data_IF_370401408673
#
_entry.id   IF_370401408673
#
_cell.length_a   1.000
_cell.length_b   1.000
_cell.length_c   1.000
_cell.angle_alpha   90.00
_cell.angle_beta   90.00
_cell.angle_gamma   90.00
#
_symmetry.space_group_name_H-M   'P 1'
#
loop_
_entity.id
_entity.type
_entity.pdbx_description
1 polymer ?
#
# COMPACT_ATOMS: atom_id res chain seq x y z
N UNK A 1 -0.45 14.16 9.79
CA UNK A 1 -0.65 12.61 9.00
C UNK A 1 0.12 12.30 7.56
N UNK A 2 -0.01 11.41 6.95
CA UNK A 2 1.15 10.39 6.07
C UNK A 2 0.18 9.74 4.58
N UNK A 3 0.77 10.63 3.99
CA UNK A 3 0.56 10.17 2.60
C UNK A 3 1.90 9.27 1.66
N UNK A 4 1.50 7.97 1.32
CA UNK A 4 2.49 7.07 0.99
C UNK A 4 1.80 6.86 -0.45
N UNK A 5 2.71 7.69 -1.47
CA UNK A 5 2.40 7.15 -3.11
C UNK A 5 3.47 5.79 -3.50
N UNK A 6 3.04 5.04 -4.34
CA UNK A 6 4.07 4.25 -4.99
C UNK A 6 3.72 4.07 -6.60
N UNK A 7 4.78 4.63 -7.44
CA UNK A 7 5.40 4.36 -8.54
C UNK A 7 5.72 2.95 -9.23
N UNK A 8 5.17 2.57 -9.49
CA UNK A 8 5.68 1.12 -10.02
C UNK A 8 6.77 1.29 -11.25
N UNK A 9 7.43 -0.09 -12.38
CA UNK A 9 7.70 -0.05 -13.26
C UNK A 9 7.03 -0.05 -14.29
N UNK A 10 5.69 -0.56 -13.78
CA UNK A 10 4.29 -0.71 -14.98
C UNK A 10 3.61 0.65 -15.57
N UNK A 11 3.66 1.60 -14.45
CA UNK A 11 3.18 2.84 -15.14
C UNK A 11 1.85 2.88 -13.89
N UNK A 12 2.03 2.18 -13.00
CA UNK A 12 0.53 2.18 -11.94
C UNK A 12 1.29 3.07 -10.88
N UNK A 13 0.27 4.02 -10.22
CA UNK A 13 0.56 5.22 -9.28
C UNK A 13 -0.46 4.52 -8.36
N UNK A 14 -0.38 4.13 -7.12
CA UNK A 14 -1.43 3.61 -5.68
C UNK A 14 -0.75 4.14 -4.91
N UNK A 15 -1.04 3.42 -4.01
CA UNK A 15 -0.66 3.89 -2.46
C UNK A 15 -1.63 3.84 -1.24
N UNK A 16 -1.17 4.49 0.13
CA UNK A 16 -2.02 4.45 0.91
C UNK A 16 -2.09 5.87 2.04
N UNK A 17 -2.81 5.74 2.40
CA UNK A 17 -2.99 7.06 3.90
C UNK A 17 -3.02 6.70 5.35
N UNK A 18 -2.56 7.08 5.81
CA UNK A 18 -2.36 6.72 7.65
C UNK A 18 -2.27 8.33 8.42
N UNK A 19 -3.69 8.08 9.00
CA UNK A 19 -3.98 9.34 9.75
C UNK A 19 -3.39 9.14 10.67
N UNK A 20 -3.85 8.19 11.69
CA UNK A 20 -2.85 8.06 13.09
C UNK A 20 -1.31 8.38 12.53
N UNK A 21 -0.18 8.44 14.23
CA UNK A 21 1.09 8.75 14.19
C UNK A 21 1.83 7.14 13.92
N UNK A 22 2.55 7.10 13.61
CA UNK A 22 3.48 5.98 12.99
C UNK A 22 4.39 6.04 14.21
N UNK A 23 4.18 5.58 15.50
CA UNK A 23 5.22 5.80 16.51
C UNK A 23 5.34 4.18 17.31
N UNK A 24 5.39 3.01 16.30
CA UNK A 24 5.63 1.65 16.63
C UNK A 24 6.77 1.17 15.60
N UNK A 25 7.45 0.40 15.74
CA UNK A 25 7.72 -0.72 14.61
C UNK A 25 8.29 -2.06 15.12
N UNK A 26 7.54 -2.84 13.75
CA UNK A 26 7.35 -4.19 14.26
C UNK A 26 6.18 -4.63 14.62
N UNK A 27 4.49 -3.85 14.65
CA UNK A 27 3.69 -3.69 15.67
C UNK A 27 2.43 -2.85 14.10
N UNK A 28 1.03 -3.32 14.20
CA UNK A 28 0.68 -2.79 13.35
C UNK A 28 0.37 -1.29 14.24
N UNK A 29 0.04 -0.36 13.49
CA UNK A 29 -0.73 1.22 13.61
C UNK A 29 -2.15 0.55 13.27
N UNK A 30 -2.91 1.10 14.15
CA UNK A 30 -4.74 1.13 14.31
C UNK A 30 -5.08 2.58 13.34
N UNK A 31 -5.77 2.24 12.85
CA UNK A 31 -6.20 3.52 12.08
C UNK A 31 -7.57 3.17 11.51
N UNK A 32 -8.90 3.63 11.53
CA UNK A 32 -9.86 3.59 11.38
C UNK A 32 -10.70 4.68 10.02
N UNK A 33 -9.32 5.60 10.62
CA UNK A 33 -9.55 6.78 8.90
C UNK A 33 -8.81 6.38 7.53
N UNK A 34 -7.56 5.50 7.54
CA UNK A 34 -6.64 4.96 7.33
C UNK A 34 -7.47 4.41 5.80
N UNK A 35 -7.30 4.44 4.72
CA UNK A 35 -7.34 4.10 3.31
C UNK A 35 -6.44 4.03 2.10
N UNK A 36 -6.49 2.91 1.13
CA UNK A 36 -5.85 2.91 0.21
C UNK A 36 -6.39 3.61 -0.76
N UNK A 37 -5.61 4.01 -2.37
CA UNK A 37 -6.09 4.33 -3.31
C UNK A 37 -4.95 4.43 -4.36
N UNK A 38 -5.46 4.21 -5.92
CA UNK A 38 -5.21 4.26 -6.84
C UNK A 38 -5.57 5.51 -7.73
N UNK A 39 -4.16 6.04 -8.22
CA UNK A 39 -4.30 7.26 -9.32
C UNK A 39 -3.90 7.00 -10.55
N UNK A 40 -3.47 5.90 -10.82
CA UNK A 40 -3.03 5.68 -12.24
C UNK A 40 -3.21 4.29 -12.32
N UNK A 41 -4.12 3.67 -13.28
CA UNK A 41 -4.08 2.11 -13.36
C UNK A 41 -3.66 1.49 -14.38
N UNK A 42 -2.63 1.92 -15.44
CA UNK A 42 -1.91 2.02 -16.97
C UNK A 42 -3.36 1.43 -17.66
N UNK A 43 -4.11 2.46 -17.83
CA UNK A 43 -5.43 2.19 -18.51
C UNK A 43 -6.50 1.18 -17.80
N UNK A 44 -6.37 0.15 -17.04
CA UNK A 44 -7.45 -0.63 -16.18
C UNK A 44 -8.38 0.03 -15.77
N UNK A 45 -8.07 0.88 -14.90
CA UNK A 45 -9.34 1.78 -14.40
C UNK A 45 -9.20 3.36 -14.46
N UNK A 46 -10.58 4.13 -15.61
CA UNK A 46 -10.40 4.96 -15.97
C UNK A 46 -10.54 6.17 -15.18
N UNK A 47 -11.29 5.94 -13.44
CA UNK A 47 -10.74 7.17 -12.33
C UNK A 47 -9.97 6.29 -11.08
N UNK A 48 -9.90 8.22 -10.62
CA UNK A 48 -8.99 7.81 -9.24
C UNK A 48 -10.20 7.12 -8.16
N UNK A 49 -9.44 6.02 -7.33
CA UNK A 49 -10.37 5.22 -6.45
C UNK A 49 -9.40 5.13 -5.58
N UNK A 50 -10.75 5.35 -4.12
CA UNK A 50 -10.56 4.99 -2.57
C UNK A 50 -11.21 4.18 -2.36
N UNK A 51 -10.62 3.76 -1.47
CA UNK A 51 -10.65 2.04 -0.51
C UNK A 51 -10.49 2.53 0.93
N UNK A 52 -12.05 2.35 1.51
CA UNK A 52 -11.68 2.18 2.33
C UNK A 52 -11.10 1.17 3.48
N UNK A 53 -10.97 1.86 4.46
CA UNK A 53 -10.37 0.47 5.76
C UNK A 53 -11.66 -0.39 5.80
N UNK A 54 -11.71 -2.19 6.18
CA UNK A 54 -12.71 -2.84 6.59
C UNK A 54 -12.15 -3.53 7.66
N UNK A 55 -10.37 -3.15 8.12
CA UNK A 55 -9.89 -4.48 9.70
C UNK A 55 -9.03 -2.76 9.70
N UNK A 56 -9.48 -1.99 11.11
CA UNK A 56 -8.97 -1.06 11.54
C UNK A 56 -7.47 -1.21 12.08
N UNK A 57 -7.45 -2.45 12.90
CA UNK A 57 -6.62 -2.97 13.46
C UNK A 57 -5.48 -3.44 12.71
N UNK A 58 -5.68 -3.65 11.45
CA UNK A 58 -4.44 -3.82 10.48
C UNK A 58 -3.81 -2.77 9.33
N UNK A 59 -4.30 -1.32 9.71
CA UNK A 59 -4.27 -0.58 8.50
C UNK A 59 -2.38 -0.47 8.45
N UNK A 60 -2.00 -0.18 8.91
CA UNK A 60 -0.70 0.22 8.72
C UNK A 60 0.62 -0.99 9.77
N UNK A 61 1.47 -1.40 8.79
CA UNK A 61 3.09 -1.96 9.72
C UNK A 61 4.12 -1.75 8.86
N UNK A 62 4.85 -0.98 9.72
CA UNK A 62 6.34 -0.01 9.89
C UNK A 62 7.22 -1.38 10.54
N UNK A 63 7.60 -2.04 9.32
CA UNK A 63 9.11 -3.30 9.71
C UNK A 63 10.06 -2.49 10.45
N UNK A 64 10.99 -3.41 11.15
CA UNK A 64 12.44 -3.15 11.98
C UNK A 64 13.36 -3.21 10.38
N UNK A 65 14.60 -2.36 10.70
CA UNK A 65 15.87 -2.98 9.70
C UNK A 65 15.74 -4.20 10.07
N UNK A 66 16.10 -5.26 10.44
CA UNK A 66 15.83 -6.57 10.09
C UNK A 66 15.17 -7.53 9.11
N UNK A 67 14.04 -6.93 9.24
CA UNK A 67 13.44 -7.52 7.98
C UNK A 67 13.34 -7.40 6.87
N UNK A 68 12.93 -8.11 5.27
CA UNK A 68 13.12 -7.32 4.25
C UNK A 68 12.09 -6.84 3.55
N UNK A 69 10.64 -6.82 4.33
CA UNK A 69 9.79 -5.87 3.74
C UNK A 69 10.20 -4.21 4.89
N UNK A 70 9.46 -3.37 4.03
CA UNK A 70 10.06 -1.84 4.83
C UNK A 70 8.70 -1.74 5.27
N UNK A 71 7.72 -1.54 4.97
CA UNK A 71 6.19 -1.42 5.24
C UNK A 71 5.14 -1.96 4.78
N UNK A 72 3.74 -2.11 4.74
CA UNK A 72 2.41 -2.61 4.86
C UNK A 72 1.31 -1.61 5.16
N UNK A 73 0.44 -2.00 3.84
CA UNK A 73 -0.88 -1.19 4.27
C UNK A 73 -1.85 -2.85 4.52
N UNK A 74 -2.62 -2.93 5.22
CA UNK A 74 -3.23 -4.20 5.42
C UNK A 74 -2.64 -5.24 6.28
N UNK A 75 -2.95 -6.30 5.95
CA UNK A 75 -2.10 -7.99 5.50
C UNK A 75 -1.90 -7.79 4.58
N UNK A 76 -0.46 -7.30 3.92
CA UNK A 76 -0.31 -7.00 2.71
C UNK A 76 -1.08 -6.59 1.44
N UNK A 77 -1.53 -5.80 1.76
CA UNK A 77 -2.66 -4.96 0.59
C UNK A 77 -2.22 -4.37 -0.52
N UNK A 78 -0.94 -4.13 0.34
CA UNK A 78 0.38 -3.52 -0.32
C UNK A 78 1.70 -3.86 0.78
N UNK A 79 2.47 -4.81 0.53
CA UNK A 79 4.21 -4.43 0.67
C UNK A 79 4.69 -4.37 0.26
N UNK A 80 5.43 -3.36 0.29
CA UNK A 80 6.94 -3.04 -0.21
C UNK A 80 7.93 -3.27 0.46
N UNK A 81 9.15 -4.11 -0.32
CA UNK A 81 10.17 -4.74 0.15
C UNK A 81 11.22 -3.12 -0.14
N UNK A 82 12.12 -3.76 0.56
CA UNK A 82 13.32 -2.88 0.73
C UNK A 82 14.23 -3.32 -0.37
N UNK A 83 15.62 -2.23 -0.79
CA UNK A 83 16.17 -1.87 -2.15
C UNK A 83 16.47 -3.23 -2.71
N UNK A 84 17.34 -4.13 -1.98
CA UNK A 84 17.85 -5.87 -2.13
C UNK A 84 16.53 -6.66 -2.78
N UNK A 85 15.16 -6.68 -2.68
CA UNK A 85 14.20 -7.27 -2.97
C UNK A 85 12.75 -6.90 -3.06
N UNK A 86 13.37 -5.25 -3.71
CA UNK A 86 12.09 -4.43 -4.19
C UNK A 86 11.13 -5.35 -5.41
N UNK A 87 12.05 -6.16 -5.75
CA UNK A 87 10.97 -6.14 -7.42
C UNK A 87 10.09 -7.31 -6.47
N UNK A 88 9.99 -8.27 -5.65
CA UNK A 88 9.03 -9.10 -4.61
C UNK A 88 8.17 -8.33 -3.87
N UNK A 89 8.21 -6.80 -4.04
CA UNK A 89 6.73 -6.17 -3.64
C UNK A 89 5.39 -7.19 -4.28
N UNK A 90 4.38 -6.87 -3.23
CA UNK A 90 3.04 -7.53 -3.94
C UNK A 90 1.83 -6.67 -3.37
N UNK A 91 0.70 -6.50 -3.58
CA UNK A 91 -0.41 -6.39 -3.66
C UNK A 91 -1.43 -7.85 -3.13
N UNK A 92 -2.32 -7.16 -2.44
CA UNK A 92 -3.00 -8.68 -2.13
C UNK A 92 -4.58 -8.16 -1.32
N UNK A 93 -5.69 -7.85 -2.18
CA UNK A 93 -6.51 -7.42 -1.86
C UNK A 93 -7.19 -8.15 -0.53
N UNK A 94 -7.42 -7.53 0.69
CA UNK A 94 -7.68 -8.19 1.88
C UNK A 94 -8.48 -7.48 3.08
N UNK A 95 -7.77 -6.79 3.49
CA UNK A 95 -8.38 -5.53 4.68
C UNK A 95 -8.64 -4.19 4.12
N UNK A 96 -9.26 -3.88 2.93
CA UNK A 96 -9.91 -2.62 2.40
C UNK A 96 -10.85 -2.90 1.51
N UNK A 97 -12.24 -2.10 1.59
CA UNK A 97 -13.10 -2.69 0.60
C UNK A 97 -12.87 -2.17 -0.74
N UNK A 98 -12.38 -3.31 -1.75
CA UNK A 98 -12.24 -3.38 -3.33
C UNK A 98 -13.68 -3.07 -4.13
N UNK A 99 -14.31 -2.46 -3.43
CA UNK A 99 -15.99 -2.48 -4.32
C UNK A 99 -16.35 -3.43 -5.57
N UNK A 100 -15.69 -4.49 -5.20
CA UNK A 100 -15.57 -5.58 -6.30
C UNK A 100 -14.67 -5.53 -7.37
N UNK A 101 -13.83 -4.62 -7.35
CA UNK A 101 -12.80 -4.31 -8.09
C UNK A 101 -11.22 -5.33 -7.72
N UNK A 102 -11.46 -6.10 -8.78
CA UNK A 102 -10.02 -6.92 -8.81
C UNK A 102 -8.43 -6.34 -9.39
N UNK A 103 -7.26 -6.58 -8.76
CA UNK A 103 -6.09 -5.82 -9.48
C UNK A 103 -6.04 -4.63 -9.38
N UNK A 104 -6.51 -3.79 -8.56
CA UNK A 104 -7.46 -2.37 -8.51
C UNK A 104 -5.78 -1.42 -7.98
N UNK A 105 -4.68 -2.21 -7.14
CA UNK A 105 -3.81 -1.30 -7.00
C UNK A 105 -2.45 -1.06 -8.35
N UNK A 106 -1.29 -2.26 -8.38
CA UNK A 106 -0.45 -2.93 -9.04
C UNK A 106 -0.86 -3.60 -10.38
N UNK A 107 -2.23 -3.70 -10.48
CA UNK A 107 -2.49 -4.78 -11.54
C UNK A 107 -2.22 -6.07 -11.49
N UNK A 108 -2.03 -6.23 -10.33
CA UNK A 108 -1.77 -7.94 -9.83
C UNK A 108 -2.07 -8.31 -8.41
N UNK A 109 -1.98 -9.37 -8.36
CA UNK A 109 -2.33 -10.07 -6.96
C UNK A 109 -1.64 -11.26 -6.36
N UNK A 110 -0.85 -11.22 -4.97
CA UNK A 110 -0.16 -12.61 -4.99
C UNK A 110 -0.54 -13.73 -5.52
N UNK A 111 0.14 -14.83 -5.94
CA UNK A 111 1.98 -14.66 -6.16
C UNK A 111 2.41 -13.31 -7.16
N UNK A 112 1.86 -13.08 -7.88
CA UNK A 112 2.65 -11.97 -9.01
C UNK A 112 3.11 -10.49 -7.74
N UNK A 113 4.27 -10.25 -8.80
CA UNK A 113 5.14 -8.86 -7.77
C UNK A 113 4.94 -7.93 -8.83
N UNK A 114 4.85 -6.42 -8.05
CA UNK A 114 5.49 -5.76 -8.45
C UNK A 114 6.56 -4.87 -8.30
N UNK A 115 7.15 -3.82 -8.72
CA UNK A 115 8.75 -3.05 -8.61
C UNK A 115 8.65 -1.90 -8.30
N UNK A 116 8.69 -1.16 -7.41
CA UNK A 116 8.89 0.02 -7.27
C UNK A 116 9.49 0.67 -7.63
N UNK A 117 9.89 1.83 -9.02
CA UNK A 117 10.08 2.44 -9.13
C UNK A 117 10.49 4.06 -8.72
N UNK A 118 9.25 4.08 -7.72
CA UNK A 118 9.67 5.93 -7.04
C UNK A 118 8.19 5.70 -5.55
N UNK A 119 9.14 5.79 -4.64
CA UNK A 119 8.50 5.49 -3.31
C UNK A 119 8.41 7.48 -3.16
N UNK A 120 7.16 8.18 -2.53
CA UNK A 120 6.95 9.39 -2.33
C UNK A 120 6.45 9.57 -1.07
N UNK A 121 6.32 10.14 -0.02
CA UNK A 121 6.24 10.45 0.85
C UNK A 121 5.76 11.64 1.35
N UNK A 122 4.73 11.88 1.47
CA UNK A 122 4.12 13.21 2.28
C UNK A 122 3.44 13.29 3.53
N UNK A 123 3.86 14.64 4.38
CA UNK A 123 3.08 14.97 5.74
C UNK A 123 2.50 15.54 5.91
N UNK A 124 1.34 15.46 6.01
CA UNK A 124 0.23 16.65 6.01
C UNK A 124 0.26 17.32 7.26
N UNK A 125 0.16 18.89 7.57
CA UNK A 125 -0.18 19.00 8.31
C UNK A 125 -1.74 19.07 9.43
#
# INVERSE_FOLDING_TARGET
>A
HIIIIIEDTEGNKFGGYVHSKIDKVNDFINDSNSFIFSLESNGRIYEMMKFDIKYPQRAFWLFDQSYVCLFAFGLSDICVYKEKAKTISRCKQYAFDYKGISNALCGKSHPDHFTPKRIIVIEMK
#
